data_IF_867888486836
#
_entry.id   IF_867888486836
#
_cell.length_a   1.000
_cell.length_b   1.000
_cell.length_c   1.000
_cell.angle_alpha   90.00
_cell.angle_beta   90.00
_cell.angle_gamma   90.00
#
_symmetry.space_group_name_H-M   'P 1'
#
loop_
_entity.id
_entity.type
_entity.pdbx_description
1 polymer ?
#
# COMPACT_ATOMS: atom_id res chain seq x y z
N UNK A 1 27.50 40.00 -21.64
CA UNK A 1 28.59 39.89 -20.32
C UNK A 1 27.21 39.43 -19.30
N UNK A 2 27.78 38.61 -19.02
CA UNK A 2 26.30 38.28 -17.24
C UNK A 2 27.19 39.76 -16.05
N UNK A 3 26.49 40.25 -16.01
CA UNK A 3 26.95 40.96 -14.77
C UNK A 3 27.10 40.84 -13.44
N UNK A 4 28.32 41.04 -12.54
CA UNK A 4 28.20 41.00 -11.09
C UNK A 4 26.79 40.49 -10.47
N UNK A 5 25.95 41.41 -10.70
CA UNK A 5 24.56 41.69 -10.00
C UNK A 5 23.24 40.59 -10.75
N UNK A 6 23.78 40.50 -11.77
CA UNK A 6 22.63 39.19 -12.10
C UNK A 6 22.96 38.23 -11.85
N UNK A 7 24.35 38.00 -11.50
CA UNK A 7 24.59 36.42 -11.39
C UNK A 7 24.19 36.42 -9.80
N UNK A 8 24.59 37.38 -8.65
CA UNK A 8 24.44 37.08 -7.30
C UNK A 8 22.31 36.76 -7.59
N UNK A 9 21.29 37.38 -8.00
CA UNK A 9 20.25 37.59 -8.34
C UNK A 9 19.71 36.45 -8.95
N UNK A 10 20.62 35.57 -9.66
CA UNK A 10 20.28 34.54 -10.07
C UNK A 10 20.78 33.32 -9.18
N UNK A 11 21.99 33.47 -8.60
CA UNK A 11 21.79 32.44 -7.79
C UNK A 11 21.25 32.37 -6.38
N UNK A 12 20.68 33.53 -5.94
CA UNK A 12 19.81 33.57 -4.97
C UNK A 12 18.33 33.63 -5.27
N UNK A 13 17.63 33.68 -6.51
CA UNK A 13 16.55 32.99 -7.15
C UNK A 13 16.36 31.43 -6.88
N UNK A 14 17.59 31.01 -7.09
CA UNK A 14 17.83 29.63 -7.65
C UNK A 14 17.89 28.92 -6.25
N UNK A 15 18.49 29.60 -5.13
CA UNK A 15 18.51 28.85 -3.81
C UNK A 15 17.10 29.33 -3.20
N UNK A 16 16.77 30.09 -3.15
CA UNK A 16 15.32 30.40 -2.28
C UNK A 16 13.80 29.09 -3.79
N UNK A 17 14.45 29.39 -4.90
CA UNK A 17 13.67 27.87 -5.15
C UNK A 17 13.66 26.55 -4.54
N UNK A 18 14.81 26.52 -4.47
CA UNK A 18 15.66 24.97 -3.74
C UNK A 18 14.81 24.58 -2.34
N UNK A 19 15.53 25.61 -1.77
CA UNK A 19 14.52 26.00 -0.17
C UNK A 19 13.10 25.64 -0.08
N UNK A 20 12.78 26.12 -1.02
CA UNK A 20 11.06 26.14 -1.05
C UNK A 20 10.57 24.85 -1.76
N UNK A 21 11.37 24.38 -2.56
CA UNK A 21 10.81 22.70 -3.15
C UNK A 21 10.94 21.86 -1.39
N UNK A 22 12.57 22.19 -0.88
CA UNK A 22 12.84 21.03 0.01
C UNK A 22 11.57 21.31 0.95
N UNK A 23 11.08 22.32 1.13
CA UNK A 23 10.28 22.79 2.05
C UNK A 23 8.68 22.09 2.07
N UNK A 24 8.73 22.23 0.78
CA UNK A 24 7.08 21.21 -0.22
C UNK A 24 7.29 20.25 0.32
N UNK A 25 8.24 19.69 -0.24
CA UNK A 25 8.61 17.91 -0.62
C UNK A 25 8.94 17.44 1.20
N UNK A 26 9.02 18.27 2.05
CA UNK A 26 9.41 17.13 3.47
C UNK A 26 8.13 17.84 4.49
N UNK A 27 7.77 18.48 4.53
CA UNK A 27 6.47 19.26 5.21
C UNK A 27 4.92 19.99 4.78
N UNK A 28 5.28 19.70 3.29
CA UNK A 28 3.62 20.33 2.79
C UNK A 28 3.11 18.51 2.09
N UNK A 29 4.13 18.04 0.94
CA UNK A 29 3.21 17.33 0.50
C UNK A 29 2.74 16.29 1.13
N UNK A 30 4.33 15.56 2.02
CA UNK A 30 3.90 14.15 2.89
C UNK A 30 2.97 14.26 3.68
N UNK A 31 2.84 15.47 4.62
CA UNK A 31 1.95 15.96 5.31
C UNK A 31 0.19 16.77 5.09
N UNK A 32 0.62 17.46 4.39
CA UNK A 32 -0.60 18.24 4.21
C UNK A 32 -1.81 17.71 2.89
N UNK A 33 -1.01 16.73 2.08
CA UNK A 33 -1.79 16.42 0.76
C UNK A 33 -2.15 14.94 0.61
N UNK A 34 -3.18 15.11 1.58
CA UNK A 34 -4.08 13.40 1.16
C UNK A 34 -4.81 13.44 -0.13
N UNK A 35 -5.16 12.68 -0.95
CA UNK A 35 -5.88 12.63 -1.76
C UNK A 35 -6.72 11.33 -2.12
N UNK A 36 -7.76 11.13 -2.97
CA UNK A 36 -8.34 9.82 -3.40
C UNK A 36 -8.08 9.84 -4.50
N UNK A 37 -7.47 8.68 -5.20
CA UNK A 37 -7.25 8.44 -6.35
C UNK A 37 -7.80 7.03 -6.96
N UNK A 38 -8.93 7.51 -7.98
CA UNK A 38 -9.65 6.22 -8.38
C UNK A 38 -9.57 5.98 -9.73
N UNK A 39 -10.00 4.51 -9.54
CA UNK A 39 -9.62 3.56 -10.79
C UNK A 39 -10.45 3.08 -10.62
N UNK A 40 -11.21 2.38 -12.45
CA UNK A 40 -11.88 1.70 -12.99
C UNK A 40 -11.53 0.94 -14.04
N UNK A 41 -10.73 0.07 -13.71
CA UNK A 41 -10.33 -1.34 -14.28
C UNK A 41 -11.61 -2.45 -14.63
N UNK A 42 -11.89 -2.86 -15.79
CA UNK A 42 -12.34 -3.67 -16.65
C UNK A 42 -11.93 -5.28 -16.53
N UNK A 43 -11.20 -5.89 -15.43
CA UNK A 43 -10.58 -7.22 -15.40
C UNK A 43 -11.83 -8.35 -16.46
N UNK A 44 -11.37 -8.93 -17.32
CA UNK A 44 -11.32 -9.90 -17.85
C UNK A 44 -12.57 -10.73 -16.96
N UNK A 45 -11.50 -11.45 -16.08
CA UNK A 45 -12.60 -12.29 -15.01
C UNK A 45 -13.29 -12.03 -13.92
N UNK A 46 -13.57 -10.45 -14.16
CA UNK A 46 -14.82 -9.64 -12.87
C UNK A 46 -15.78 -9.65 -14.13
N UNK A 47 -16.93 -10.05 -13.94
CA UNK A 47 -18.44 -9.77 -14.51
C UNK A 47 -18.62 -8.25 -14.35
N UNK A 48 -18.73 -8.15 -15.63
CA UNK A 48 -19.01 -6.30 -16.07
C UNK A 48 -20.40 -5.71 -14.73
N UNK A 49 -21.53 -6.62 -15.03
CA UNK A 49 -22.59 -6.37 -13.75
C UNK A 49 -22.36 -6.78 -12.37
N UNK A 50 -20.98 -6.74 -11.79
CA UNK A 50 -20.82 -6.89 -10.73
C UNK A 50 -20.17 -5.68 -10.16
N UNK A 51 -20.78 -5.17 -9.69
CA UNK A 51 -20.20 -3.62 -9.11
C UNK A 51 -19.70 -3.61 -7.21
N UNK A 52 -18.43 -3.59 -7.75
CA UNK A 52 -18.01 -3.69 -6.20
C UNK A 52 -16.88 -2.57 -5.80
N UNK A 53 -16.99 -1.90 -4.75
CA UNK A 53 -16.32 -0.52 -4.58
C UNK A 53 -15.16 -0.74 -3.65
N UNK A 54 -14.04 -0.99 -3.65
CA UNK A 54 -12.64 -0.99 -2.84
C UNK A 54 -12.39 -0.06 -2.23
N UNK A 55 -12.02 0.42 -0.97
CA UNK A 55 -10.88 1.17 -0.68
C UNK A 55 -9.77 0.54 0.21
N UNK A 56 -8.16 1.02 -0.55
CA UNK A 56 -7.27 0.51 -0.56
C UNK A 56 -6.50 1.21 0.30
N UNK A 57 -5.48 1.35 1.35
CA UNK A 57 -4.84 1.87 1.65
C UNK A 57 -3.72 1.11 2.20
N UNK A 58 -2.45 1.91 1.98
CA UNK A 58 -0.81 1.04 2.12
C UNK A 58 -0.17 1.85 2.73
N UNK A 59 1.10 1.42 2.93
CA UNK A 59 2.34 1.93 3.26
C UNK A 59 1.73 3.13 4.58
N UNK A 60 1.37 3.07 5.93
CA UNK A 60 0.75 3.80 6.61
C UNK A 60 2.01 4.26 7.53
N UNK A 61 2.75 3.45 7.77
CA UNK A 61 4.02 4.08 8.64
C UNK A 61 4.39 4.72 9.64
N UNK A 62 3.53 4.05 10.75
CA UNK A 62 2.94 5.05 11.80
C UNK A 62 4.21 5.43 12.89
N UNK A 63 4.16 7.22 13.08
CA UNK A 63 5.70 7.54 14.04
C UNK A 63 5.39 9.29 13.74
N UNK A 64 5.82 9.44 14.76
CA UNK A 64 5.58 10.96 14.85
C UNK A 64 6.46 11.89 14.18
N UNK A 65 6.59 13.07 13.50
CA UNK A 65 5.61 13.29 13.57
C UNK A 65 4.99 13.43 12.00
N UNK A 66 5.58 12.25 11.44
CA UNK A 66 5.26 12.33 10.19
C UNK A 66 3.62 11.74 10.02
N UNK A 67 3.53 10.77 10.69
CA UNK A 67 1.82 9.78 10.35
C UNK A 67 1.17 9.66 11.90
N UNK A 68 1.39 10.35 13.00
CA UNK A 68 0.64 10.90 14.04
C UNK A 68 -0.54 9.89 13.85
N UNK A 69 -1.16 9.68 15.52
CA UNK A 69 -2.40 9.24 15.28
C UNK A 69 -3.35 9.71 14.63
N UNK A 70 -3.88 11.18 14.77
CA UNK A 70 -4.35 11.68 14.13
C UNK A 70 -4.81 12.10 13.24
N UNK A 71 -3.37 11.64 12.15
CA UNK A 71 -3.37 11.70 11.04
C UNK A 71 -4.16 10.34 10.54
N UNK A 72 -4.02 9.35 10.99
CA UNK A 72 -4.58 7.84 10.93
C UNK A 72 -5.79 8.16 11.39
N UNK A 73 -6.23 8.96 12.13
CA UNK A 73 -7.84 9.32 12.26
C UNK A 73 -8.30 9.75 11.22
N UNK A 74 -7.92 11.11 10.95
CA UNK A 74 -8.24 11.80 9.03
C UNK A 74 -8.46 10.63 8.58
N UNK A 75 -7.49 9.82 8.31
CA UNK A 75 -7.16 8.86 7.12
C UNK A 75 -8.97 7.90 7.37
N UNK A 76 -8.29 7.50 8.13
CA UNK A 76 -9.97 6.67 8.41
C UNK A 76 -11.14 7.44 8.30
N UNK A 77 -11.59 8.48 8.86
CA UNK A 77 -12.67 9.30 8.40
C UNK A 77 -12.94 9.35 7.01
N UNK A 78 -11.71 10.09 6.24
CA UNK A 78 -12.09 10.01 5.02
C UNK A 78 -11.85 8.70 4.47
N UNK A 79 -11.39 7.72 4.65
CA UNK A 79 -11.65 6.20 3.37
C UNK A 79 -13.35 5.78 4.06
N UNK A 80 -13.88 6.03 5.38
CA UNK A 80 -15.12 5.88 5.36
C UNK A 80 -16.33 6.63 4.93
N UNK A 81 -16.15 7.92 5.02
CA UNK A 81 -16.53 9.09 3.92
C UNK A 81 -16.76 8.26 2.54
N UNK A 82 -15.78 7.81 1.87
CA UNK A 82 -15.97 7.02 0.47
C UNK A 82 -17.18 5.63 0.13
N UNK A 83 -17.56 5.50 1.67
CA UNK A 83 -18.51 4.44 1.56
C UNK A 83 -18.18 3.21 0.98
N UNK A 84 -16.75 2.76 1.16
CA UNK A 84 -16.51 1.50 0.27
C UNK A 84 -17.61 0.10 0.49
N UNK A 85 -17.85 -0.82 -0.41
CA UNK A 85 -18.18 -2.10 -0.21
C UNK A 85 -16.85 -3.21 1.22
N UNK A 86 -15.73 -2.68 0.57
CA UNK A 86 -14.31 -3.30 1.17
C UNK A 86 -13.52 -2.69 1.20
N UNK A 87 -12.54 -2.71 2.74
CA UNK A 87 -11.46 -2.16 2.74
C UNK A 87 -10.45 -3.10 2.95
N UNK A 88 -9.44 -2.75 1.99
CA UNK A 88 -8.48 -3.64 2.04
C UNK A 88 -6.94 -2.84 2.37
N UNK A 89 -6.09 -3.61 3.69
CA UNK A 89 -4.62 -2.67 4.04
C UNK A 89 -3.63 -3.47 3.62
N UNK A 90 -3.26 -2.71 2.79
CA UNK A 90 -1.58 -3.37 2.06
C UNK A 90 -0.49 -3.65 2.78
N UNK A 91 -0.43 -3.65 3.54
CA UNK A 91 1.03 -3.88 4.26
C UNK A 91 1.60 -2.54 4.65
N UNK A 92 2.71 -2.96 5.95
CA UNK A 92 3.47 -1.52 5.76
C UNK A 92 2.93 -0.14 6.62
N UNK A 93 2.42 -0.94 7.80
CA UNK A 93 1.92 -0.61 9.32
C UNK A 93 3.16 0.65 10.48
N UNK A 94 4.50 -0.42 10.71
CA UNK A 94 5.54 0.56 11.37
C UNK A 94 5.61 1.07 10.42
N UNK A 95 6.50 2.29 11.23
CA UNK A 95 7.86 3.06 11.26
C UNK A 95 8.74 3.06 9.54
N UNK A 96 9.01 3.26 8.90
CA UNK A 96 9.71 3.26 8.07
C UNK A 96 10.74 4.25 8.28
N UNK A 97 11.03 5.05 8.63
CA UNK A 97 11.69 6.34 8.88
C UNK A 97 12.83 5.82 10.31
N UNK A 98 13.55 6.46 10.20
CA UNK A 98 14.81 6.56 11.39
C UNK A 98 14.90 8.16 12.01
N UNK A 99 14.36 8.79 11.35
CA UNK A 99 14.18 10.60 11.66
C UNK A 99 12.54 10.70 12.25
N UNK A 100 12.35 10.11 13.36
CA UNK A 100 11.25 10.18 14.07
C UNK A 100 11.39 10.60 15.29
N UNK A 101 10.23 11.18 16.09
CA UNK A 101 10.32 11.58 17.63
C UNK A 101 9.53 10.52 18.55
N UNK A 102 8.70 9.74 18.15
CA UNK A 102 8.23 8.83 18.62
C UNK A 102 8.00 7.63 17.74
N UNK A 103 8.56 6.11 17.56
CA UNK A 103 7.73 5.11 16.95
C UNK A 103 6.42 5.04 17.92
N UNK A 104 5.51 4.86 17.16
CA UNK A 104 3.83 4.04 18.13
C UNK A 104 3.36 2.80 17.83
N UNK A 105 3.49 2.53 18.92
CA UNK A 105 3.50 1.26 19.16
C UNK A 105 2.04 0.56 18.11
N UNK A 106 2.45 -0.89 17.83
CA UNK A 106 1.55 -1.05 16.84
C UNK A 106 -0.11 -1.56 17.53
N UNK A 107 -0.48 -1.53 18.82
CA UNK A 107 -1.91 -1.44 19.45
C UNK A 107 -2.17 -0.30 19.35
N UNK A 108 -1.25 0.72 19.21
CA UNK A 108 -2.05 1.50 19.15
C UNK A 108 -2.86 2.55 18.04
N UNK A 109 -1.70 2.27 16.38
CA UNK A 109 -2.36 2.24 15.40
C UNK A 109 -3.75 1.41 14.98
N UNK A 110 -3.60 0.11 15.40
CA UNK A 110 -4.56 -0.54 15.13
C UNK A 110 -5.69 -0.29 15.68
N UNK A 111 -5.41 0.03 16.97
CA UNK A 111 -6.83 0.46 17.60
C UNK A 111 -7.43 1.57 16.81
N UNK A 112 -7.12 2.31 16.33
CA UNK A 112 -7.43 3.72 15.68
C UNK A 112 -7.88 2.95 13.85
N UNK A 113 -7.23 1.99 12.99
CA UNK A 113 -7.69 1.39 12.10
C UNK A 113 -9.18 0.65 12.71
N UNK A 114 -8.77 0.44 13.54
CA UNK A 114 -10.31 -0.33 13.85
C UNK A 114 -11.32 0.51 13.70
N UNK A 115 -11.44 1.57 13.17
CA UNK A 115 -12.82 2.50 13.47
C UNK A 115 -13.21 1.81 11.59
N UNK A 116 -12.40 2.05 10.73
CA UNK A 116 -12.45 1.75 9.62
C UNK A 116 -14.36 0.70 9.69
N UNK A 117 -14.40 1.14 8.39
CA UNK A 117 -16.15 0.60 8.07
C UNK A 117 -16.43 0.52 6.73
N UNK A 118 -16.21 -0.93 6.74
CA UNK A 118 -17.06 -1.40 5.58
C UNK A 118 -17.80 -2.62 5.28
N UNK A 119 -19.02 -2.36 4.60
CA UNK A 119 -20.41 -3.98 4.86
C UNK A 119 -19.77 -5.29 4.26
N UNK A 120 -18.52 -5.47 3.87
CA UNK A 120 -17.62 -6.49 3.91
C UNK A 120 -16.65 -7.18 4.51
N UNK A 121 -16.39 -5.79 5.65
CA UNK A 121 -15.39 -5.39 6.24
C UNK A 121 -14.15 -5.19 5.87
N UNK A 122 -13.05 -5.76 6.82
CA UNK A 122 -11.54 -4.68 6.30
C UNK A 122 -10.55 -5.83 6.95
N UNK A 123 -9.82 -6.10 5.62
CA UNK A 123 -9.01 -6.99 5.45
C UNK A 123 -7.28 -7.22 5.00
N UNK A 124 -6.56 -7.69 5.42
CA UNK A 124 -5.37 -7.08 5.78
C UNK A 124 -4.38 -7.86 5.47
N UNK A 125 -3.23 -7.39 4.62
CA UNK A 125 -1.81 -8.08 4.44
C UNK A 125 -0.81 -7.37 4.98
N UNK A 126 0.41 -8.31 5.46
CA UNK A 126 1.63 -7.92 6.09
C UNK A 126 2.56 -7.20 5.03
N UNK A 127 3.19 -5.84 5.28
CA UNK A 127 4.43 -5.62 4.58
C UNK A 127 5.81 -5.68 4.86
N UNK A 128 6.89 -5.98 4.44
CA UNK A 128 8.46 -6.10 4.82
C UNK A 128 8.84 -5.42 5.85
N UNK A 129 8.34 -4.26 6.16
CA UNK A 129 8.85 -3.24 7.34
C UNK A 129 8.20 -4.35 8.52
N UNK A 130 6.86 -3.94 8.34
CA UNK A 130 5.90 -5.27 9.55
C UNK A 130 7.24 -6.61 10.08
N UNK A 131 7.54 -7.24 9.29
CA UNK A 131 8.44 -8.21 9.53
C UNK A 131 9.99 -7.78 10.17
N UNK A 132 10.02 -6.80 9.88
CA UNK A 132 12.20 -6.11 9.49
C UNK A 132 12.10 -5.89 10.85
N UNK A 133 11.14 -4.60 11.87
CA UNK A 133 11.54 -4.81 12.70
C UNK A 133 10.83 -5.78 14.30
N UNK A 134 10.58 -6.99 13.74
CA UNK A 134 9.78 -7.60 14.48
C UNK A 134 11.44 -9.10 14.74
N UNK A 135 12.40 -8.44 15.78
CA UNK A 135 13.35 -9.84 15.71
C UNK A 135 12.71 -11.32 16.36
N UNK A 136 11.70 -11.28 16.91
CA UNK A 136 11.51 -12.57 17.01
C UNK A 136 11.26 -13.49 15.61
N UNK A 137 10.21 -12.99 14.99
CA UNK A 137 10.32 -13.51 13.81
C UNK A 137 10.81 -13.52 12.71
N UNK A 138 12.12 -12.46 12.65
CA UNK A 138 13.00 -12.77 11.63
C UNK A 138 14.29 -13.24 12.23
N UNK A 139 14.48 -14.29 13.76
CA UNK A 139 15.15 -14.91 13.80
C UNK A 139 14.24 -16.25 13.95
N UNK A 140 13.14 -16.33 13.96
CA UNK A 140 12.80 -17.84 13.70
C UNK A 140 11.94 -18.34 12.17
N UNK A 141 12.12 -17.03 11.57
CA UNK A 141 12.13 -17.20 10.00
C UNK A 141 10.22 -17.72 9.90
N UNK A 142 9.73 -17.04 10.68
CA UNK A 142 8.19 -17.68 10.05
C UNK A 142 7.37 -17.00 11.98
N UNK A 143 5.91 -17.16 11.76
CA UNK A 143 5.43 -16.68 12.63
C UNK A 143 4.60 -15.17 13.02
N UNK A 144 3.55 -14.77 13.18
CA UNK A 144 3.14 -13.57 13.21
C UNK A 144 3.51 -12.47 13.63
N UNK A 145 3.54 -11.55 12.95
CA UNK A 145 4.54 -10.22 13.66
C UNK A 145 3.90 -9.25 14.17
N UNK A 146 4.50 -8.71 15.98
CA UNK A 146 3.43 -7.89 16.32
C UNK A 146 2.28 -6.72 15.91
N UNK A 147 2.89 -6.89 14.55
CA UNK A 147 1.81 -6.32 14.10
C UNK A 147 0.40 -6.92 12.88
N UNK A 148 1.00 -8.30 13.03
CA UNK A 148 -0.12 -8.57 12.78
C UNK A 148 -0.60 -9.43 13.71
N UNK A 149 -0.58 -9.47 14.90
CA UNK A 149 -0.99 -9.88 16.16
C UNK A 149 -1.93 -8.68 16.63
N UNK A 150 -1.62 -7.10 15.94
CA UNK A 150 -2.28 -6.21 16.79
C UNK A 150 -3.48 -5.88 16.16
N UNK A 151 -3.29 -6.08 14.74
CA UNK A 151 -4.54 -5.88 13.55
C UNK A 151 -5.66 -7.25 13.89
N UNK A 152 -5.39 -8.52 14.48
CA UNK A 152 -6.07 -9.36 14.39
C UNK A 152 -6.90 -8.83 16.17
N UNK A 153 -5.87 -8.91 16.75
CA UNK A 153 -6.64 -7.67 18.32
C UNK A 153 -7.50 -6.81 17.96
N UNK A 154 -7.32 -5.75 16.83
CA UNK A 154 -8.13 -4.76 16.30
C UNK A 154 -9.25 -5.37 15.66
N UNK A 155 -9.79 -6.51 15.56
CA UNK A 155 -10.80 -7.71 14.79
C UNK A 155 -10.77 -7.16 13.33
N UNK A 156 -9.16 -6.84 13.08
CA UNK A 156 -8.53 -7.22 11.75
C UNK A 156 -8.27 -8.31 10.88
N UNK A 157 -8.77 -9.06 10.22
CA UNK A 157 -8.11 -10.16 9.66
C UNK A 157 -6.94 -10.08 8.86
N UNK A 158 -6.27 -11.03 9.35
CA UNK A 158 -4.83 -10.87 8.35
C UNK A 158 -4.64 -12.19 7.52
N UNK A 159 -4.72 -12.14 6.69
CA UNK A 159 -3.83 -12.82 5.34
C UNK A 159 -2.68 -13.11 4.70
N UNK A 160 -2.27 -14.05 5.37
CA UNK A 160 -0.43 -14.51 5.15
C UNK A 160 -0.53 -16.11 4.14
N UNK A 161 -0.77 -15.70 2.43
CA UNK A 161 -1.01 -17.42 2.11
C UNK A 161 -1.97 -17.87 2.53
N UNK A 162 -3.33 -17.58 2.32
CA UNK A 162 -4.67 -18.04 2.77
C UNK A 162 -5.37 -16.79 2.10
N UNK A 163 -6.86 -17.44 2.11
CA UNK A 163 -8.06 -16.62 1.24
C UNK A 163 -9.34 -16.73 1.65
N UNK A 164 -10.20 -15.82 1.69
CA UNK A 164 -11.60 -15.73 2.18
C UNK A 164 -12.50 -15.73 0.92
N UNK A 165 -13.44 -16.62 1.32
CA UNK A 165 -14.99 -16.29 0.11
C UNK A 165 -15.88 -15.40 0.61
N UNK A 166 -16.10 -13.87 0.06
CA UNK A 166 -16.65 -13.51 0.38
C UNK A 166 -18.38 -12.99 -0.39
N UNK A 167 -19.30 -12.46 -0.40
CA UNK A 167 -20.24 -12.06 -0.97
C UNK A 167 -20.92 -11.09 -1.19
N UNK A 168 -21.72 -10.31 -2.05
CA UNK A 168 -21.91 -9.10 -1.72
C UNK A 168 -23.24 -9.15 -2.98
N UNK A 169 -24.27 -9.44 -2.54
CA UNK A 169 -25.41 -9.45 -3.28
C UNK A 169 -25.51 -10.75 -3.94
N UNK A 170 -25.38 -11.83 -2.75
CA UNK A 170 -25.76 -12.96 -3.26
C UNK A 170 -24.34 -13.73 -4.58
N UNK A 171 -23.33 -12.90 -4.83
CA UNK A 171 -22.47 -13.32 -5.53
C UNK A 171 -20.94 -12.72 -5.10
N UNK A 172 -20.49 -14.61 -5.04
CA UNK A 172 -19.05 -14.84 -4.56
C UNK A 172 -17.60 -14.16 -5.31
N UNK A 173 -17.23 -13.93 -4.73
CA UNK A 173 -15.73 -13.45 -5.14
C UNK A 173 -14.65 -13.70 -3.73
N UNK A 174 -13.49 -14.34 -4.29
CA UNK A 174 -12.38 -14.43 -3.22
C UNK A 174 -11.45 -13.50 -3.39
N UNK A 175 -11.44 -13.00 -1.92
CA UNK A 175 -10.05 -12.17 -1.88
C UNK A 175 -8.80 -13.28 -1.19
N UNK A 176 -7.66 -13.27 -2.06
CA UNK A 176 -6.60 -14.10 -1.28
C UNK A 176 -5.68 -12.55 -0.86
N UNK A 177 -4.97 -13.05 0.24
CA UNK A 177 -3.68 -12.55 0.80
C UNK A 177 -2.38 -13.32 0.54
N UNK A 178 -1.25 -12.64 0.29
CA UNK A 178 -0.40 -13.48 -0.44
C UNK A 178 1.15 -12.95 1.19
N UNK A 179 1.64 -13.74 1.73
CA UNK A 179 2.66 -13.35 2.24
C UNK A 179 3.74 -12.24 2.07
N UNK A 180 4.18 -11.85 2.75
CA UNK A 180 5.15 -10.82 2.20
C UNK A 180 6.40 -11.56 1.54
N UNK A 181 6.89 -10.65 -0.01
CA UNK A 181 8.04 -11.21 -0.14
C UNK A 181 9.64 -10.78 -0.01
N UNK A 182 9.50 -9.81 0.67
CA UNK A 182 10.74 -9.72 1.01
C UNK A 182 10.93 -9.91 2.74
N UNK A 183 10.18 -10.19 3.18
CA UNK A 183 9.63 -10.52 5.07
C UNK A 183 11.09 -10.55 5.71
N UNK A 184 11.77 -11.36 4.64
CA UNK A 184 13.19 -11.74 5.96
C UNK A 184 14.77 -11.24 5.28
N UNK A 185 14.97 -10.37 6.32
CA UNK A 185 16.33 -10.00 6.26
C UNK A 185 17.44 -10.72 5.94
N UNK A 186 18.65 -10.31 4.91
CA UNK A 186 19.67 -11.71 4.47
C UNK A 186 20.45 -11.85 5.32
N UNK A 187 21.17 -12.93 6.03
CA UNK A 187 21.59 -14.04 7.00
C UNK A 187 22.78 -13.39 7.69
N UNK A 188 23.50 -12.23 7.07
CA UNK A 188 24.53 -11.43 7.73
C UNK A 188 23.51 -10.17 8.67
N UNK A 189 22.64 -9.86 8.67
CA UNK A 189 22.05 -9.36 10.29
C UNK A 189 21.66 -10.24 11.34
N UNK A 190 20.67 -11.43 10.54
CA UNK A 190 20.10 -12.42 11.73
C UNK A 190 20.45 -13.54 11.35
N UNK A 191 20.58 -14.53 12.25
CA UNK A 191 20.66 -16.08 11.53
C UNK A 191 19.54 -16.43 11.03
N UNK A 192 19.42 -15.81 9.73
CA UNK A 192 17.92 -16.24 8.77
C UNK A 192 18.26 -17.80 8.06
N UNK A 193 17.23 -18.46 8.18
CA UNK A 193 16.85 -19.55 7.10
C UNK A 193 17.44 -19.81 5.84
N UNK A 194 18.02 -18.40 5.31
CA UNK A 194 18.07 -18.68 3.79
C UNK A 194 16.61 -18.10 2.92
N UNK A 195 15.41 -18.07 3.55
CA UNK A 195 14.35 -17.46 2.90
C UNK A 195 13.86 -16.29 2.78
N UNK A 196 14.12 -15.73 1.74
CA UNK A 196 13.92 -14.19 1.78
C UNK A 196 12.27 -13.44 1.56
N UNK A 197 11.36 -14.50 1.15
CA UNK A 197 10.03 -14.18 1.38
C UNK A 197 9.35 -14.95 2.26
N UNK A 198 8.13 -14.53 2.87
CA UNK A 198 6.99 -15.42 3.73
C UNK A 198 6.11 -16.01 2.57
N UNK A 199 6.02 -15.39 1.18
CA UNK A 199 5.20 -15.72 0.07
C UNK A 199 5.21 -17.30 -0.59
N UNK A 200 4.13 -17.38 -0.53
CA UNK A 200 3.52 -18.73 -1.61
C UNK A 200 2.32 -18.85 -2.49
N UNK A 201 2.83 -17.94 -3.51
CA UNK A 201 1.89 -17.88 -4.33
C UNK A 201 0.63 -18.90 -4.80
N UNK A 202 0.92 -20.51 -4.85
CA UNK A 202 0.80 -21.37 -5.07
C UNK A 202 0.26 -22.07 -4.50
N UNK A 203 0.75 -22.02 -2.85
CA UNK A 203 -0.67 -22.59 -2.08
C UNK A 203 -1.80 -21.28 -1.43
N UNK A 204 -1.65 -19.96 -1.48
CA UNK A 204 -2.58 -19.15 -1.69
C UNK A 204 -3.61 -19.29 -2.65
N UNK A 205 -3.23 -19.74 -3.89
CA UNK A 205 -4.39 -19.85 -4.75
C UNK A 205 -4.58 -20.80 -5.09
N UNK A 206 -4.17 -22.31 -4.39
CA UNK A 206 -4.99 -23.68 -4.08
C UNK A 206 -6.18 -23.46 -2.91
N UNK A 207 -6.20 -22.45 -2.42
CA UNK A 207 -7.63 -21.50 -1.44
C UNK A 207 -8.32 -21.46 -2.22
N UNK A 208 -8.36 -21.49 -3.16
CA UNK A 208 -9.64 -20.81 -3.78
C UNK A 208 -10.44 -22.19 -4.63
N UNK A 209 -11.27 -22.82 -4.50
CA UNK A 209 -11.75 -23.81 -4.57
C UNK A 209 -13.27 -23.49 -5.83
N UNK A 210 -13.19 -22.50 -6.21
CA UNK A 210 -14.45 -22.86 -7.40
C UNK A 210 -13.99 -21.72 -8.35
N UNK A 211 -14.96 -21.06 -8.92
CA UNK A 211 -14.25 -20.25 -10.06
C UNK A 211 -15.09 -19.39 -10.15
N UNK A 212 -15.45 -18.69 -9.09
CA UNK A 212 -15.57 -17.34 -8.16
C UNK A 212 -14.43 -16.01 -8.69
N UNK A 213 -14.76 -15.12 -9.28
CA UNK A 213 -13.71 -13.81 -9.51
C UNK A 213 -12.81 -13.93 -8.24
N UNK A 214 -11.69 -13.64 -8.50
CA UNK A 214 -10.07 -13.32 -7.18
C UNK A 214 -9.66 -12.52 -6.98
N UNK A 215 -9.42 -11.34 -6.32
CA UNK A 215 -8.80 -10.15 -6.15
C UNK A 215 -7.73 -10.90 -4.61
N UNK A 216 -6.76 -10.47 -5.79
CA UNK A 216 -4.87 -10.98 -5.09
C UNK A 216 -4.59 -9.48 -4.05
N UNK A 217 -3.84 -9.76 -2.88
CA UNK A 217 -3.34 -8.61 -1.86
C UNK A 217 -1.89 -9.56 -1.92
N UNK A 218 -1.23 -8.50 -2.57
CA UNK A 218 0.25 -8.42 -2.62
C UNK A 218 1.03 -7.61 -1.99
N UNK A 219 1.58 -7.13 -0.85
CA UNK A 219 2.50 -5.96 -0.37
C UNK A 219 3.06 -5.72 -1.42
N UNK A 220 4.26 -5.96 -2.53
CA UNK A 220 4.62 -6.16 -3.26
C UNK A 220 4.17 -6.35 -4.61
N UNK A 221 4.58 -5.69 -6.01
CA UNK A 221 3.74 -5.51 -6.47
C UNK A 221 4.87 -5.89 -7.60
N UNK A 222 5.90 -6.59 -7.44
CA UNK A 222 6.94 -7.68 -8.17
C UNK A 222 6.38 -9.23 -8.45
N UNK A 223 4.98 -10.00 -7.76
CA UNK A 223 4.82 -10.50 -7.91
C UNK A 223 4.05 -11.14 -9.15
N UNK A 224 3.53 -9.78 -9.26
CA UNK A 224 2.63 -9.81 -11.09
C UNK A 224 3.17 -10.33 -11.77
N UNK A 225 3.88 -10.40 -12.72
CA UNK A 225 4.34 -11.22 -13.65
C UNK A 225 4.00 -12.76 -14.05
N UNK A 226 4.33 -13.33 -12.40
CA UNK A 226 3.73 -14.94 -11.99
C UNK A 226 2.60 -15.20 -11.59
N UNK A 227 1.50 -13.99 -11.39
CA UNK A 227 0.20 -14.17 -10.70
C UNK A 227 -0.72 -14.73 -12.43
N UNK A 228 -1.17 -15.50 -12.01
CA UNK A 228 -2.05 -16.55 -13.02
C UNK A 228 -3.55 -15.33 -13.64
N UNK A 229 -3.79 -15.69 -15.43
CA UNK A 229 -4.86 -15.35 -16.02
C UNK A 229 -6.24 -14.86 -14.85
N UNK A 230 -5.85 -15.96 -14.32
CA UNK A 230 -7.33 -16.07 -13.20
C UNK A 230 -7.94 -15.35 -12.07
N UNK A 231 -6.69 -14.37 -11.42
CA UNK A 231 -6.79 -13.49 -10.79
C UNK A 231 -7.28 -12.32 -11.54
N UNK A 232 -8.23 -11.67 -11.14
CA UNK A 232 -9.41 -10.50 -12.07
C UNK A 232 -7.90 -9.25 -11.27
N UNK A 233 -7.99 -8.95 -10.45
CA UNK A 233 -7.19 -7.82 -9.87
C UNK A 233 -6.15 -8.26 -8.67
N UNK A 234 -4.88 -7.24 -8.86
CA UNK A 234 -3.94 -7.85 -7.70
C UNK A 234 -4.02 -6.01 -7.03
N UNK A 235 -3.68 -5.64 -5.81
CA UNK A 235 -3.48 -4.61 -5.28
C UNK A 235 -2.53 -4.86 -4.49
N UNK A 236 -1.76 -3.54 -4.75
CA UNK A 236 -0.13 -3.71 -3.85
C UNK A 236 0.12 -2.09 -4.04
N UNK A 237 1.40 -2.35 -2.54
CA UNK A 237 1.60 -1.02 -1.83
C UNK A 237 3.18 -0.91 -2.34
N UNK A 238 3.91 -0.96 -1.29
CA UNK A 238 5.38 -0.89 -1.31
C UNK A 238 6.07 0.34 -1.82
N UNK A 239 6.31 0.32 -2.74
CA UNK A 239 7.13 1.28 -3.91
C UNK A 239 7.06 2.72 -3.56
N UNK A 240 5.87 3.52 -3.03
CA UNK A 240 5.77 4.25 -2.66
C UNK A 240 5.59 5.53 -4.45
N UNK A 241 4.93 4.82 -5.13
CA UNK A 241 5.32 5.58 -6.29
C UNK A 241 7.09 5.97 -6.28
N UNK A 242 7.96 5.57 -5.93
CA UNK A 242 9.16 6.55 -5.42
C UNK A 242 9.00 7.76 -4.92
N UNK A 243 8.17 7.54 -3.94
CA UNK A 243 8.31 9.15 -3.11
C UNK A 243 8.60 10.05 -3.84
N UNK A 244 9.49 10.65 -4.81
CA UNK A 244 9.92 11.53 -5.09
C UNK A 244 9.45 10.94 -6.86
N UNK A 245 8.73 12.26 -7.52
CA UNK A 245 8.45 11.71 -8.75
C UNK A 245 8.03 13.25 -9.88
N UNK A 246 9.27 13.20 -11.03
CA UNK A 246 9.20 14.37 -12.23
C UNK A 246 8.66 13.92 -13.24
N UNK A 247 7.57 14.40 -13.84
CA UNK A 247 7.24 14.08 -15.21
C UNK A 247 7.09 12.43 -15.36
N UNK A 248 6.86 11.91 -14.52
CA UNK A 248 6.93 10.25 -14.65
C UNK A 248 7.93 9.40 -14.27
N UNK A 249 8.94 9.77 -13.91
CA UNK A 249 10.75 9.09 -13.55
C UNK A 249 10.65 9.45 -12.45
N UNK A 250 11.43 8.61 -11.87
CA UNK A 250 11.73 8.70 -10.13
C UNK A 250 13.32 8.13 -9.77
N UNK A 251 13.89 9.31 -9.36
CA UNK A 251 15.46 8.51 -8.57
C UNK A 251 15.45 6.81 -8.14
N UNK A 252 14.13 7.09 -6.89
CA UNK A 252 14.16 5.75 -6.07
C UNK A 252 13.38 4.47 -6.29
N UNK A 253 13.15 4.52 -8.01
CA UNK A 253 12.57 3.31 -8.48
C UNK A 253 13.91 2.27 -8.60
N UNK A 254 14.02 1.34 -7.93
CA UNK A 254 14.72 0.44 -8.60
C UNK A 254 14.83 0.18 -10.15
N UNK A 255 15.93 0.08 -10.99
CA UNK A 255 15.80 -0.55 -12.39
C UNK A 255 14.93 -1.81 -12.76
N UNK A 256 15.41 -2.74 -11.88
CA UNK A 256 14.68 -4.26 -11.62
C UNK A 256 13.33 -4.61 -11.54
N UNK A 257 12.90 -3.45 -10.98
CA UNK A 257 11.35 -3.38 -10.18
C UNK A 257 10.56 -2.82 -11.52
N UNK A 258 11.23 -1.82 -12.24
CA UNK A 258 10.57 -1.39 -14.01
C UNK A 258 9.88 0.20 -12.83
N UNK A 259 9.99 1.10 -13.85
CA UNK A 259 8.75 2.28 -13.61
C UNK A 259 7.54 1.61 -13.97
N UNK A 260 7.48 0.70 -14.71
CA UNK A 260 6.33 0.41 -14.78
C UNK A 260 5.38 -0.43 -13.50
N UNK A 261 5.94 -1.30 -13.17
CA UNK A 261 5.50 -1.42 -11.17
C UNK A 261 5.53 -0.69 -10.56
N UNK A 262 5.80 0.53 -10.44
CA UNK A 262 6.28 1.76 -9.14
C UNK A 262 4.65 2.21 -9.10
N UNK A 263 4.07 2.48 -9.64
CA UNK A 263 2.65 3.48 -9.81
C UNK A 263 1.93 2.68 -10.52
N UNK A 264 0.00 2.84 -10.06
CA UNK A 264 -0.63 3.15 -10.47
C UNK A 264 -1.20 2.16 -11.15
N UNK A 265 -2.28 2.06 -12.19
CA UNK A 265 -2.84 1.39 -13.31
C UNK A 265 -1.64 0.29 -14.19
N UNK A 266 -2.23 -0.57 -13.72
CA UNK A 266 -0.90 -1.51 -14.98
C UNK A 266 -1.93 -3.18 -15.36
N UNK A 267 -1.68 -2.97 -16.88
CA UNK A 267 -2.58 -4.55 -17.66
C UNK A 267 -1.12 -5.51 -17.88
N UNK A 268 -1.38 -6.71 -16.95
CA UNK A 268 -0.45 -7.57 -17.65
C UNK A 268 -1.55 -9.11 -17.89
N UNK A 269 -1.44 -10.21 -17.37
CA UNK A 269 -2.27 -11.41 -17.41
C UNK A 269 -3.57 -11.08 -16.53
N UNK A 270 -2.94 -10.06 -15.53
CA UNK A 270 -4.42 -9.28 -14.86
C UNK A 270 -4.76 -7.94 -14.49
N UNK A 271 -5.55 -7.08 -13.80
CA UNK A 271 -5.06 -5.78 -13.72
C UNK A 271 -4.39 -5.79 -12.54
N UNK A 272 -3.59 -4.86 -12.62
CA UNK A 272 -2.56 -4.55 -11.01
C UNK A 272 -2.65 -2.84 -11.19
N UNK A 273 -3.06 -2.63 -9.82
CA UNK A 273 -2.89 -1.31 -8.62
C UNK A 273 -2.59 -1.43 -7.87
N UNK A 274 -0.93 -0.76 -8.45
CA UNK A 274 -0.07 0.28 -6.85
C UNK A 274 -0.07 1.37 -6.62
N UNK A 275 -0.37 1.35 -5.40
CA UNK A 275 -0.75 2.74 -4.44
C UNK A 275 0.47 3.28 -4.66
N UNK A 276 0.77 4.92 -4.29
CA UNK A 276 1.89 5.50 -3.34
C UNK A 276 1.90 5.32 -2.27
N UNK A 277 1.00 4.56 -1.41
CA UNK A 277 0.90 4.30 -0.28
C UNK A 277 0.89 6.41 0.53
N UNK A 278 0.44 5.94 1.75
CA UNK A 278 -0.14 7.06 2.76
C UNK A 278 1.58 7.92 3.54
N UNK A 279 2.31 6.76 4.16
CA UNK A 279 3.81 7.36 5.22
C UNK A 279 4.93 7.88 3.65
N UNK A 280 5.77 7.69 4.68
CA UNK A 280 7.28 7.83 4.06
C UNK A 280 8.18 6.27 4.14
N UNK A 281 9.20 6.40 3.62
CA UNK A 281 10.09 5.35 3.79
C UNK A 281 11.01 5.63 3.95
N UNK A 282 12.27 5.66 4.50
CA UNK A 282 14.07 5.97 4.60
C UNK A 282 13.78 7.51 4.46
N UNK A 283 13.63 7.92 3.81
CA UNK A 283 13.14 9.69 4.19
C UNK A 283 11.84 10.29 4.43
N UNK A 284 11.88 11.50 5.02
CA UNK A 284 10.09 12.14 5.03
C UNK A 284 10.26 12.81 3.89
N UNK A 285 10.34 12.30 2.66
CA UNK A 285 10.30 13.37 1.61
C UNK A 285 9.00 12.85 0.82
N UNK A 286 7.92 13.38 0.08
CA UNK A 286 7.58 13.55 -0.84
C UNK A 286 7.03 14.46 -1.96
N UNK A 287 7.55 14.41 -3.13
CA UNK A 287 7.10 14.80 -4.48
C UNK A 287 7.00 14.69 -5.68
N UNK A 288 4.99 14.93 -5.85
CA UNK A 288 4.46 14.37 -7.32
C UNK A 288 4.04 12.81 -6.60
N UNK A 289 4.27 12.54 -5.46
CA UNK A 289 3.47 11.28 -5.36
C UNK A 289 2.93 11.75 -4.11
N UNK A 290 2.02 12.48 -4.09
CA UNK A 290 1.24 12.89 -2.27
C UNK A 290 0.64 11.93 -2.08
N UNK A 291 0.32 11.36 -0.80
CA UNK A 291 -0.50 10.41 0.34
C UNK A 291 -1.81 10.45 -0.47
N UNK A 292 -1.87 8.99 -0.64
CA UNK A 292 -3.49 8.87 -1.34
C UNK A 292 -3.85 7.52 -0.81
N UNK A 293 -5.51 7.46 -0.40
CA UNK A 293 -6.22 6.42 -0.46
C UNK A 293 -6.47 6.05 -1.93
N UNK A 294 -6.79 4.42 -2.15
CA UNK A 294 -6.57 4.18 -3.31
C UNK A 294 -8.13 3.80 -3.53
N UNK A 295 -9.46 4.39 -4.30
CA UNK A 295 -10.49 3.95 -4.81
C UNK A 295 -10.84 2.57 -5.76
N UNK A 296 -11.06 2.20 -5.85
CA UNK A 296 -11.28 0.86 -6.89
C UNK A 296 -12.73 0.64 -7.21
N UNK A 297 -13.70 1.07 -8.25
CA UNK A 297 -14.72 0.44 -8.51
C UNK A 297 -14.71 -0.50 -9.41
N UNK A 298 -14.83 -1.79 -9.74
CA UNK A 298 -15.18 -2.79 -10.59
C UNK A 298 -16.13 -3.17 -10.75
N UNK A 299 -16.81 -3.75 -12.19
CA UNK A 299 -17.99 -3.72 -12.60
C UNK A 299 -18.70 -1.90 -13.18
N UNK A 300 -19.63 -2.42 -13.44
CA UNK A 300 -20.77 -1.36 -13.66
C UNK A 300 -21.92 -1.56 -12.96
N UNK A 301 -22.57 -0.57 -12.25
CA UNK A 301 -23.94 -0.50 -11.70
C UNK A 301 -24.89 -0.52 -12.79
N UNK A 302 -25.46 -1.47 -12.37
CA UNK A 302 -27.12 -1.90 -13.94
C UNK A 302 -27.17 0.20 -14.08
N UNK A 303 -27.83 0.08 -15.10
CA UNK A 303 -28.11 1.47 -15.28
C UNK A 303 -29.93 1.79 -14.61
N UNK A 304 -29.53 2.58 -13.44
CA UNK A 304 -31.25 3.10 -12.71
C UNK A 304 -32.02 3.67 -13.76
N UNK A 305 -32.87 1.86 -14.41
CA UNK A 305 -34.41 2.70 -15.31
C UNK A 305 -35.05 3.43 -14.58
N UNK A 306 -35.07 4.49 -14.91
CA UNK A 306 -36.47 5.55 -14.14
C UNK A 306 -37.28 5.34 -14.74
#
# INVERSE_FOLDING_TARGET
MITRRHFIRSIGGLSALGVSTAAYGVGIEPVLRLRVTRYHPTPRQWPADFPLKIAAIADIHACDPWMSLERIEGIVDRTNALNPDLIVLLGDYVAGLHQVTRFIPSSEWARVLAGLKAPLGVHAVMGNHDYWVDRAVQQAGQGPTVAHRALEAAGIPVYENDAVRLSKDGRPFWLAGLGDQLAFLPARRFRSTGRFGADDLTATLAKVTDDAPVILLAHEPNIAPRVPARVALQLSGHTHGGQVRLLGWSPAVPKQQGLRLAYGHVRLKCDVIISGGLGCSIMPVRFGVPPEIVEVTLGRAAPVVS
#
